data_IF_307005820840
#
_entry.id   IF_307005820840
#
_cell.length_a   1.000
_cell.length_b   1.000
_cell.length_c   1.000
_cell.angle_alpha   90.00
_cell.angle_beta   90.00
_cell.angle_gamma   90.00
#
_symmetry.space_group_name_H-M   'P 1'
#
loop_
_entity.id
_entity.type
_entity.pdbx_description
1 polymer ?
#
# COMPACT_ATOMS: atom_id res chain seq x y z
N UNK A 1 18.12 -15.37 18.88
CA UNK A 1 16.36 -15.52 18.00
C UNK A 1 15.94 -14.32 18.63
N UNK A 2 15.88 -13.30 17.29
CA UNK A 2 14.89 -12.27 18.04
C UNK A 2 13.62 -12.33 17.80
N UNK A 3 12.79 -12.08 18.87
CA UNK A 3 11.27 -12.43 19.01
C UNK A 3 10.50 -11.70 18.76
N UNK A 4 9.68 -11.99 17.72
CA UNK A 4 9.04 -10.53 16.80
C UNK A 4 7.74 -10.09 18.28
N UNK A 5 7.40 -10.71 19.39
CA UNK A 5 6.62 -10.40 20.90
C UNK A 5 6.85 -9.31 21.30
N UNK A 6 8.32 -8.89 20.92
CA UNK A 6 8.49 -7.14 21.13
C UNK A 6 8.34 -6.80 20.25
N UNK A 7 7.39 -6.58 19.49
CA UNK A 7 6.91 -5.31 18.57
C UNK A 7 6.97 -4.14 19.69
N UNK A 8 8.24 -3.25 19.83
CA UNK A 8 8.10 -2.10 20.81
C UNK A 8 6.59 -1.46 20.75
N UNK A 9 6.81 -0.99 22.67
CA UNK A 9 5.52 -0.21 23.05
C UNK A 9 5.30 0.83 22.09
N UNK A 10 5.95 1.25 21.28
CA UNK A 10 5.42 2.57 20.00
C UNK A 10 4.99 1.58 18.55
N UNK A 11 5.48 0.32 18.43
CA UNK A 11 4.20 -0.58 17.11
C UNK A 11 3.00 -0.97 17.80
N UNK A 12 3.07 -1.51 19.28
CA UNK A 12 1.75 -1.98 19.82
C UNK A 12 0.73 -0.08 20.36
N UNK A 13 1.50 0.39 20.63
CA UNK A 13 0.42 2.04 20.72
C UNK A 13 -0.46 2.05 19.56
N UNK A 14 0.40 2.33 18.13
CA UNK A 14 0.36 2.93 16.93
C UNK A 14 -0.54 1.21 16.55
N UNK A 15 -0.64 0.54 16.39
CA UNK A 15 -1.99 -0.53 15.88
C UNK A 15 -2.97 -0.84 16.48
N UNK A 16 -2.61 -0.11 17.90
CA UNK A 16 -3.99 -0.05 19.29
C UNK A 16 -4.78 1.14 18.50
N UNK A 17 -4.11 2.48 17.70
CA UNK A 17 -5.03 3.87 17.41
C UNK A 17 -5.87 3.35 15.98
N UNK A 18 -4.81 2.02 15.66
CA UNK A 18 -5.71 1.61 14.02
C UNK A 18 -6.72 0.76 14.21
N UNK A 19 -7.10 0.88 15.55
CA UNK A 19 -8.05 -0.61 15.59
C UNK A 19 -8.10 -1.66 16.06
N UNK A 20 -6.58 -2.18 15.96
CA UNK A 20 -6.02 -3.28 15.72
C UNK A 20 -5.65 -4.06 17.32
N UNK A 21 -6.21 -5.51 17.39
CA UNK A 21 -5.95 -6.11 19.13
C UNK A 21 -4.80 -6.71 18.86
N UNK A 22 -4.18 -7.81 19.94
CA UNK A 22 -3.40 -8.02 20.24
C UNK A 22 -3.20 -9.50 18.87
N UNK A 23 -4.36 -10.24 18.35
CA UNK A 23 -4.33 -11.29 17.98
C UNK A 23 -4.29 -10.76 16.34
N UNK A 24 -4.80 -9.78 16.24
CA UNK A 24 -4.37 -9.07 14.89
C UNK A 24 -2.81 -8.90 14.79
N UNK A 25 -2.02 -8.20 15.34
CA UNK A 25 -0.87 -7.95 15.63
C UNK A 25 -0.18 -8.81 15.47
N UNK A 26 -0.36 -10.61 16.33
CA UNK A 26 0.26 -11.60 15.83
C UNK A 26 0.44 -12.12 14.80
N UNK A 27 -0.97 -12.04 14.39
CA UNK A 27 -1.03 -12.46 12.51
C UNK A 27 -0.08 -11.90 11.91
N UNK A 28 -0.06 -10.78 12.00
CA UNK A 28 0.73 -9.78 11.34
C UNK A 28 1.85 -9.98 11.47
N UNK A 29 2.38 -10.18 12.45
CA UNK A 29 3.97 -10.48 12.54
C UNK A 29 4.61 -11.65 12.46
N UNK A 30 3.62 -12.75 12.95
CA UNK A 30 3.74 -14.53 11.88
C UNK A 30 3.93 -14.22 10.45
N UNK A 31 3.07 -13.51 9.88
CA UNK A 31 2.82 -13.92 8.49
C UNK A 31 4.25 -12.74 7.72
N UNK A 32 4.99 -11.85 8.40
CA UNK A 32 6.32 -10.98 7.59
C UNK A 32 6.88 -10.85 8.65
N UNK A 33 7.87 -11.82 9.22
CA UNK A 33 8.72 -11.49 10.75
C UNK A 33 9.65 -11.04 10.11
N UNK A 34 10.05 -10.96 8.61
CA UNK A 34 10.95 -10.11 7.89
C UNK A 34 10.96 -8.79 8.03
N UNK A 35 9.54 -7.84 8.19
CA UNK A 35 8.99 -6.94 7.91
C UNK A 35 9.26 -6.16 9.11
N UNK A 36 9.63 -6.60 10.61
CA UNK A 36 9.63 -6.13 11.40
C UNK A 36 11.08 -6.35 11.92
N UNK A 37 12.49 -6.55 11.23
CA UNK A 37 13.47 -6.70 11.48
C UNK A 37 13.96 -4.64 11.07
N UNK A 38 13.63 -4.14 10.41
CA UNK A 38 13.50 -2.92 10.03
C UNK A 38 12.64 -2.10 9.93
N UNK A 39 11.64 -2.31 11.01
CA UNK A 39 10.52 -1.75 11.41
C UNK A 39 10.46 -0.23 11.94
N UNK A 40 9.83 0.77 11.02
CA UNK A 40 9.97 2.10 11.85
C UNK A 40 8.63 2.82 11.94
N UNK A 41 8.37 3.10 12.71
CA UNK A 41 6.77 4.11 13.30
C UNK A 41 6.89 5.58 12.82
N UNK A 42 7.90 5.97 12.30
CA UNK A 42 7.65 6.97 11.16
C UNK A 42 7.18 6.42 9.88
N UNK A 43 7.74 5.64 9.18
CA UNK A 43 7.65 5.00 8.09
C UNK A 43 6.25 4.94 7.91
N UNK A 44 5.43 3.83 8.68
CA UNK A 44 4.03 3.55 9.17
C UNK A 44 3.27 4.74 8.87
N UNK A 45 3.73 5.65 9.73
CA UNK A 45 2.70 6.94 10.03
C UNK A 45 2.42 7.78 8.50
N UNK A 46 3.98 8.05 7.84
CA UNK A 46 3.87 8.23 6.80
C UNK A 46 3.14 7.56 5.79
N UNK A 47 3.22 6.21 5.58
CA UNK A 47 2.30 5.60 4.53
C UNK A 47 0.99 5.66 4.92
N UNK A 48 0.61 5.34 6.07
CA UNK A 48 -0.87 5.65 6.39
C UNK A 48 -1.52 6.83 6.34
N UNK A 49 -0.61 8.07 6.50
CA UNK A 49 -1.21 9.14 6.35
C UNK A 49 -1.18 9.69 4.26
N UNK A 50 -0.42 8.67 3.81
CA UNK A 50 -0.01 9.04 2.56
C UNK A 50 -1.38 7.90 1.85
N UNK A 51 -1.99 6.74 2.49
CA UNK A 51 -3.44 6.50 1.81
C UNK A 51 -4.43 6.75 2.27
N UNK A 52 -4.19 7.52 3.56
CA UNK A 52 -5.49 8.88 3.60
C UNK A 52 -5.42 9.88 3.27
N UNK A 53 -4.76 10.06 2.48
CA UNK A 53 -4.15 11.39 1.42
C UNK A 53 -5.48 10.94 -0.17
N UNK A 54 -5.18 10.15 -0.58
CA UNK A 54 -5.88 9.08 -1.41
C UNK A 54 -7.36 8.19 -0.83
N UNK A 55 -7.57 8.76 0.15
CA UNK A 55 -9.44 8.89 0.57
C UNK A 55 -9.47 7.35 0.78
N UNK A 56 -7.94 6.46 1.11
CA UNK A 56 -8.50 5.32 2.14
C UNK A 56 -8.83 4.88 3.38
N UNK A 57 -9.74 4.73 4.18
CA UNK A 57 -10.34 4.98 4.90
C UNK A 57 -9.42 3.95 6.19
N UNK A 58 -8.91 4.46 7.28
CA UNK A 58 -8.17 3.81 8.51
C UNK A 58 -8.67 2.45 8.47
N UNK A 59 -9.96 1.68 8.42
CA UNK A 59 -10.14 0.45 8.74
C UNK A 59 -9.88 -0.36 7.62
N UNK A 60 -10.26 0.43 6.62
CA UNK A 60 -9.41 -0.44 5.21
C UNK A 60 -8.01 -0.50 5.04
N UNK A 61 -7.23 0.45 5.54
CA UNK A 61 -5.83 0.50 5.58
C UNK A 61 -5.18 -0.91 6.48
N UNK A 62 -5.82 -0.90 8.00
CA UNK A 62 -5.53 -1.66 9.26
C UNK A 62 -6.20 -3.64 8.59
N UNK A 63 -7.31 -3.60 7.14
CA UNK A 63 -7.14 -4.61 6.71
C UNK A 63 -6.31 -5.16 5.29
N UNK A 64 -5.89 -3.86 4.91
CA UNK A 64 -4.70 -3.92 3.53
C UNK A 64 -3.32 -4.65 4.48
N UNK A 65 -2.89 -3.99 5.95
CA UNK A 65 -2.23 -4.11 6.28
C UNK A 65 -1.95 -5.75 6.79
N UNK A 66 -3.21 -6.13 7.10
CA UNK A 66 -3.16 -8.00 7.70
C UNK A 66 -2.75 -8.55 6.76
N UNK A 67 -3.50 -8.12 5.34
CA UNK A 67 -3.02 -8.86 4.25
C UNK A 67 -1.95 -8.91 3.09
N UNK A 68 -1.20 -7.51 3.14
CA UNK A 68 0.04 -7.20 3.00
C UNK A 68 1.00 -6.46 4.22
N UNK A 69 1.56 -7.43 4.74
CA UNK A 69 2.57 -6.30 5.81
C UNK A 69 3.77 -6.02 5.45
N UNK A 70 4.10 -6.28 3.98
CA UNK A 70 5.25 -5.73 3.16
C UNK A 70 5.41 -4.27 2.53
N UNK A 71 4.01 -4.09 2.56
CA UNK A 71 4.00 -2.31 2.54
C UNK A 71 4.45 -1.67 3.34
N UNK A 72 4.84 -1.90 4.44
CA UNK A 72 6.08 -1.17 5.34
C UNK A 72 7.36 -1.05 5.42
N UNK A 73 7.63 -2.31 4.25
CA UNK A 73 8.79 -2.29 3.70
C UNK A 73 9.38 -1.55 2.79
N UNK A 74 7.89 -0.34 1.86
CA UNK A 74 8.37 -0.12 0.63
C UNK A 74 8.48 1.79 1.38
N UNK A 75 9.05 2.62 0.73
CA UNK A 75 8.57 3.87 1.24
C UNK A 75 7.99 4.70 0.26
N UNK A 76 7.82 5.56 0.91
CA UNK A 76 6.53 6.43 0.22
C UNK A 76 7.11 7.56 -1.09
N UNK A 77 7.86 7.59 -1.11
CA UNK A 77 8.55 8.37 -1.81
C UNK A 77 9.27 7.78 -3.03
N UNK A 78 9.82 6.67 -2.48
CA UNK A 78 10.43 5.73 -3.64
C UNK A 78 9.48 4.93 -4.41
N UNK A 79 8.59 4.08 -3.26
CA UNK A 79 7.76 2.90 -3.71
C UNK A 79 6.67 4.07 -4.31
N UNK A 80 6.12 4.33 -3.71
CA UNK A 80 4.50 4.51 -3.66
C UNK A 80 4.13 5.87 -4.65
N UNK A 81 4.53 6.99 -4.60
CA UNK A 81 4.03 8.50 -4.58
C UNK A 81 4.52 8.50 -6.55
N UNK A 82 5.96 7.89 -6.73
CA UNK A 82 6.02 7.66 -8.04
C UNK A 82 4.71 6.91 -9.41
N UNK A 83 4.38 6.03 -8.42
CA UNK A 83 3.22 4.96 -9.27
C UNK A 83 1.39 6.05 -9.06
N UNK A 84 1.34 6.23 -8.12
CA UNK A 84 0.38 7.35 -7.84
C UNK A 84 0.35 8.70 -8.77
N UNK A 85 1.74 9.62 -8.75
CA UNK A 85 1.96 10.53 -9.90
C UNK A 85 1.54 10.22 -11.27
N UNK A 86 1.54 8.89 -11.63
CA UNK A 86 2.07 8.25 -13.03
C UNK A 86 0.39 7.67 -13.01
N UNK A 87 -0.21 7.51 -12.46
CA UNK A 87 -2.02 7.02 -12.44
C UNK A 87 -2.68 8.55 -12.41
N UNK A 88 -2.54 9.79 -11.77
CA UNK A 88 -2.98 10.71 -11.95
C UNK A 88 -2.68 11.51 -13.23
N UNK A 89 -1.31 11.51 -14.04
CA UNK A 89 -0.94 11.62 -15.25
C UNK A 89 -1.76 11.36 -16.58
N UNK A 90 -2.33 10.35 -16.14
CA UNK A 90 -3.25 9.06 -16.72
C UNK A 90 -5.04 9.84 -16.64
N UNK A 91 -5.11 10.97 -15.77
CA UNK A 91 -6.29 11.59 -15.52
C UNK A 91 -7.30 10.25 -14.53
N UNK A 92 -6.91 9.46 -14.46
CA UNK A 92 -7.35 8.57 -13.13
C UNK A 92 -7.45 9.28 -12.08
N UNK A 93 -8.89 9.59 -11.14
CA UNK A 93 -9.33 10.10 -9.93
C UNK A 93 -8.31 9.71 -8.57
N UNK A 94 -7.51 10.71 -7.32
CA UNK A 94 -7.53 9.88 -6.51
C UNK A 94 -8.50 9.11 -5.73
N UNK A 95 -9.79 9.16 -5.41
CA UNK A 95 -10.40 8.40 -4.82
C UNK A 95 -10.59 6.46 -5.70
N UNK A 96 -10.16 6.95 -6.91
CA UNK A 96 -9.90 5.91 -7.92
C UNK A 96 -8.57 5.03 -7.81
N UNK A 97 -7.71 6.00 -7.18
CA UNK A 97 -6.49 5.39 -6.98
C UNK A 97 -6.69 4.82 -6.00
N UNK A 98 -6.89 5.37 -4.87
CA UNK A 98 -7.14 4.70 -3.79
C UNK A 98 -7.98 3.54 -3.42
N UNK A 99 -9.00 3.09 -4.15
CA UNK A 99 -9.86 2.11 -4.67
C UNK A 99 -8.73 0.85 -5.05
N UNK A 100 -8.30 1.16 -6.13
CA UNK A 100 -7.41 0.52 -6.54
C UNK A 100 -6.10 -0.33 -6.00
N UNK A 101 -5.30 0.75 -5.11
CA UNK A 101 -4.38 0.36 -3.83
C UNK A 101 -4.55 -0.44 -2.96
N UNK A 102 -5.98 -0.85 -2.39
CA UNK A 102 -7.00 -1.42 -1.30
C UNK A 102 -6.96 -2.67 -2.03
N UNK A 103 -7.39 -2.72 -3.34
CA UNK A 103 -8.12 -3.93 -3.92
C UNK A 103 -6.61 -4.97 -4.64
N UNK A 104 -5.62 -4.18 -4.81
CA UNK A 104 -4.14 -4.53 -5.34
C UNK A 104 -3.20 -3.68 -4.82
N UNK A 105 -2.82 -3.82 -3.69
CA UNK A 105 -1.63 -3.10 -2.79
C UNK A 105 -0.41 -3.69 -3.83
N UNK A 106 -0.37 -5.03 -4.30
CA UNK A 106 0.74 -5.19 -5.15
C UNK A 106 1.22 -4.39 -6.12
N UNK A 107 0.35 -3.40 -6.67
CA UNK A 107 0.79 -2.12 -7.71
C UNK A 107 2.08 -1.43 -7.63
N UNK A 108 2.46 -1.67 -6.35
CA UNK A 108 3.45 -0.70 -5.79
C UNK A 108 5.31 -1.35 -6.28
N UNK A 109 4.99 -2.30 -6.63
CA UNK A 109 5.73 -3.54 -7.15
C UNK A 109 6.06 -3.73 -8.10
N UNK A 110 4.79 -3.02 -9.39
CA UNK A 110 4.91 -2.82 -10.34
C UNK A 110 5.95 -1.59 -11.10
N UNK A 111 6.98 -2.13 -11.89
CA UNK A 111 7.74 -1.18 -12.68
C UNK A 111 6.57 -0.58 -13.94
N UNK A 112 6.51 0.88 -13.47
CA UNK A 112 6.05 1.64 -14.23
C UNK A 112 6.37 1.36 -15.94
N UNK A 113 7.48 1.31 -16.23
CA UNK A 113 7.80 1.35 -17.87
C UNK A 113 7.59 0.13 -18.30
N UNK A 114 8.33 -1.29 -17.09
CA UNK A 114 7.77 -2.61 -17.89
C UNK A 114 6.74 -3.16 -17.51
N UNK A 115 5.89 -2.91 -16.71
CA UNK A 115 4.24 -3.50 -16.48
C UNK A 115 3.45 -2.73 -16.67
N UNK A 116 3.14 -1.28 -16.01
CA UNK A 116 2.10 -0.49 -15.95
C UNK A 116 1.95 0.17 -17.24
N UNK A 117 3.19 0.81 -18.08
CA UNK A 117 2.86 1.41 -19.09
C UNK A 117 2.09 0.66 -20.64
N UNK A 118 3.02 -0.59 -20.86
CA UNK A 118 2.35 -1.35 -21.36
C UNK A 118 1.10 -1.75 -21.65
N UNK A 119 0.72 -2.05 -20.60
CA UNK A 119 -0.79 -2.36 -20.12
C UNK A 119 -1.77 -0.94 -20.36
N UNK A 120 -1.11 0.34 -19.76
CA UNK A 120 -1.99 1.45 -20.41
C UNK A 120 -2.40 1.65 -21.59
N UNK A 121 -0.88 1.23 -22.58
CA UNK A 121 -1.03 1.77 -23.70
C UNK A 121 -1.79 0.92 -24.66
N UNK A 122 -2.08 -0.44 -24.12
CA UNK A 122 -2.86 -1.54 -24.46
C UNK A 122 -4.47 -1.36 -24.06
N UNK A 123 -4.76 -0.81 -23.36
CA UNK A 123 -5.58 -0.89 -22.66
C UNK A 123 -6.69 0.96 -23.97
N UNK A 124 -5.70 1.84 -24.22
CA UNK A 124 -5.67 2.86 -24.87
C UNK A 124 -6.34 2.65 -25.94
N UNK A 125 -5.28 1.49 -26.99
CA UNK A 125 -5.33 1.12 -28.15
C UNK A 125 -6.74 0.45 -28.41
N UNK A 126 -7.38 -0.50 -27.35
CA UNK A 126 -8.85 -1.26 -27.24
C UNK A 126 -10.17 0.09 -27.47
N UNK A 127 -9.78 1.28 -26.65
CA UNK A 127 -10.51 2.37 -26.12
C UNK A 127 -10.56 3.16 -28.02
N UNK A 128 -9.45 3.60 -28.45
CA UNK A 128 -9.53 3.99 -29.41
C UNK A 128 -10.45 3.29 -30.74
N UNK A 129 -10.04 2.52 -30.84
CA UNK A 129 -11.03 0.68 -32.19
C UNK A 129 -12.18 1.02 -31.94
N UNK A 130 -12.42 0.74 -30.43
CA UNK A 130 -14.24 0.90 -30.07
C UNK A 130 -14.98 1.98 -30.47
N UNK A 131 -13.88 3.56 -30.78
CA UNK A 131 -14.75 4.77 -31.19
C UNK A 131 -14.98 4.92 -32.36
N UNK A 132 -14.20 3.56 -33.17
CA UNK A 132 -13.56 3.81 -34.62
C UNK A 132 -14.53 3.07 -35.73
N UNK A 133 -15.55 1.95 -35.16
CA UNK A 133 -16.98 1.01 -34.97
C UNK A 133 -17.77 2.23 -35.43
#
# INVERSE_FOLDING_TARGET
>A
KVNAWEATAEVRAFFSTMSFDKADIIKIVNKAPWTWKNFNTEDLVRTVSFLESLGVEQKTIGKMVTLFPQIFGLRVEENMEPKVKYLLSLGVEQKAIGKMITSFPAIFHCSIEKNMEPKVKYLLSLSVEEKAI
#
